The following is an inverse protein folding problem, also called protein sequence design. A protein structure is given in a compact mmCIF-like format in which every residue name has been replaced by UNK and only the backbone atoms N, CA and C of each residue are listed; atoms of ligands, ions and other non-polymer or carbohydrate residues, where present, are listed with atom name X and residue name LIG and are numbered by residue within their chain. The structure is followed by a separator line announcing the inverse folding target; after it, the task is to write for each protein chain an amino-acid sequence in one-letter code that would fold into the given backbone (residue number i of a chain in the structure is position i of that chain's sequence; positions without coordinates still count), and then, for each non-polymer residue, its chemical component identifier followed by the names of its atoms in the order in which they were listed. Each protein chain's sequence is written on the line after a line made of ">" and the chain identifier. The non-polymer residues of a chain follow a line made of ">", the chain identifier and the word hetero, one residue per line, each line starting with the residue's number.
data_IF_489890480450
#
_entry.id   IF_489890480450
#
_cell.length_a   1.000
_cell.length_b   1.000
_cell.length_c   1.000
_cell.angle_alpha   90.00
_cell.angle_beta   90.00
_cell.angle_gamma   90.00
#
_symmetry.space_group_name_H-M   'P 1'
#
loop_
_entity.id
_entity.type
_entity.pdbx_description
1 polymer ?
#
# COMPACT_ATOMS: atom_id res chain seq x y z
N UNK A 1 22.39 27.30 0.33
CA UNK A 1 20.95 27.68 -0.56
C UNK A 1 20.40 26.56 0.01
N UNK A 2 18.67 26.72 0.50
CA UNK A 2 17.80 25.80 1.00
C UNK A 2 17.10 24.90 -0.07
N UNK A 3 17.59 23.62 -0.02
CA UNK A 3 16.81 22.36 -1.15
C UNK A 3 15.33 22.56 -1.35
N UNK A 4 14.44 23.15 -2.23
CA UNK A 4 12.55 22.80 -2.27
C UNK A 4 12.40 21.34 -1.47
N UNK A 5 11.36 21.48 -1.18
CA UNK A 5 10.94 19.96 -0.36
C UNK A 5 10.27 19.41 -1.55
N UNK A 6 9.79 19.85 -2.43
CA UNK A 6 10.02 19.09 -3.64
C UNK A 6 11.01 18.29 -4.09
N UNK A 7 12.13 18.94 -3.68
CA UNK A 7 13.80 17.86 -4.50
C UNK A 7 13.91 17.12 -3.50
N UNK A 8 13.90 17.76 -1.80
CA UNK A 8 13.77 16.72 -1.11
C UNK A 8 13.00 15.39 -1.26
N UNK A 9 11.62 15.34 -1.65
CA UNK A 9 10.94 14.49 -1.50
C UNK A 9 11.19 13.59 -2.49
N UNK A 10 11.76 14.03 -4.09
CA UNK A 10 12.24 13.23 -5.10
C UNK A 10 13.42 12.93 -4.66
N UNK A 11 14.55 13.14 -3.86
CA UNK A 11 15.86 12.64 -3.46
C UNK A 11 15.27 11.53 -2.64
N UNK A 12 14.43 11.62 -1.39
CA UNK A 12 13.50 10.59 -0.73
C UNK A 12 13.23 8.99 -1.35
N UNK A 13 12.72 9.55 -2.55
CA UNK A 13 11.97 8.86 -2.89
C UNK A 13 13.01 7.61 -4.21
N UNK A 14 13.84 8.31 -4.75
CA UNK A 14 15.46 7.92 -5.21
C UNK A 14 15.81 6.61 -4.44
N UNK A 15 15.80 7.13 -3.29
CA UNK A 15 16.54 6.27 -2.14
C UNK A 15 15.74 5.06 -1.88
N UNK A 16 14.55 5.53 -2.00
CA UNK A 16 13.32 4.67 -2.02
C UNK A 16 13.85 3.42 -2.92
N UNK A 17 13.36 3.86 -4.55
CA UNK A 17 13.65 3.37 -5.83
C UNK A 17 14.76 2.69 -5.92
N UNK A 18 15.76 2.83 -5.15
CA UNK A 18 17.36 2.33 -4.71
C UNK A 18 17.51 1.32 -4.03
N UNK A 19 16.37 0.88 -3.07
CA UNK A 19 16.63 -0.04 -2.36
C UNK A 19 15.08 -0.80 -2.36
N UNK A 20 13.98 -0.37 -2.52
CA UNK A 20 12.87 -1.04 -2.44
C UNK A 20 12.23 -1.01 -1.20
N UNK A 21 10.91 -1.19 -1.89
CA UNK A 21 10.42 -1.16 0.01
C UNK A 21 9.28 -1.83 0.04
N UNK A 22 9.50 -2.93 0.92
CA UNK A 22 8.79 -4.07 1.08
C UNK A 22 7.50 -3.84 2.40
N UNK A 23 8.72 -2.81 3.24
CA UNK A 23 7.65 -2.20 4.77
C UNK A 23 8.18 -1.20 4.87
N UNK A 24 7.39 -0.96 6.12
CA UNK A 24 7.46 0.33 7.09
C UNK A 24 9.21 0.44 7.19
N UNK A 25 9.98 -0.77 7.44
CA UNK A 25 11.13 -0.77 7.84
C UNK A 25 11.96 -0.37 6.93
N UNK A 26 11.91 -0.65 5.53
CA UNK A 26 12.53 0.00 4.62
C UNK A 26 13.00 1.40 4.35
N UNK A 27 11.52 2.23 5.10
CA UNK A 27 11.42 3.09 5.04
C UNK A 27 12.09 4.61 6.29
N UNK A 28 11.72 3.54 7.23
CA UNK A 28 13.09 3.94 8.20
C UNK A 28 14.32 4.11 7.94
N UNK A 29 14.64 2.68 7.44
CA UNK A 29 16.42 2.93 6.88
C UNK A 29 16.53 3.58 5.49
N UNK A 30 16.07 3.33 4.35
CA UNK A 30 15.48 4.15 3.31
C UNK A 30 15.74 5.83 2.95
N UNK A 31 14.77 6.13 3.97
CA UNK A 31 14.42 7.78 3.28
C UNK A 31 13.74 7.85 4.94
N UNK A 32 14.22 8.40 6.11
CA UNK A 32 13.68 8.45 7.00
C UNK A 32 13.17 9.85 7.33
N UNK A 33 13.30 10.72 6.89
CA UNK A 33 12.68 12.26 6.57
C UNK A 33 11.58 12.02 5.72
N UNK A 34 11.17 11.51 4.94
CA UNK A 34 9.74 11.45 4.58
C UNK A 34 8.87 11.28 5.86
N UNK A 35 9.11 10.75 7.19
CA UNK A 35 8.14 10.47 8.59
C UNK A 35 8.00 11.75 9.05
N UNK A 36 8.60 12.78 8.49
CA UNK A 36 8.27 14.74 8.59
C UNK A 36 7.07 15.25 8.49
N UNK A 37 6.54 14.30 6.99
CA UNK A 37 5.72 14.46 6.38
C UNK A 37 4.36 14.11 6.66
N UNK A 38 4.37 13.22 7.54
CA UNK A 38 3.28 12.46 8.55
C UNK A 38 3.16 13.27 9.74
N UNK A 39 1.89 14.22 9.65
CA UNK A 39 1.37 15.09 11.35
C UNK A 39 0.93 14.01 12.27
N UNK A 40 0.79 12.80 11.92
CA UNK A 40 0.15 11.64 13.14
C UNK A 40 1.01 11.73 14.18
N UNK A 41 0.65 11.85 15.32
CA UNK A 41 0.97 11.72 16.69
C UNK A 41 1.58 9.77 16.24
N UNK A 42 3.07 9.79 17.64
CA UNK A 42 3.45 7.88 17.25
C UNK A 42 4.23 8.00 17.22
N UNK A 43 5.36 6.47 17.67
CA UNK A 43 6.25 6.14 16.90
C UNK A 43 6.67 6.38 15.85
N UNK A 44 8.24 6.09 15.54
CA UNK A 44 8.80 6.23 14.11
C UNK A 44 7.97 4.95 13.39
N UNK A 45 7.83 3.60 13.73
CA UNK A 45 6.95 2.74 13.01
C UNK A 45 5.83 2.67 12.69
N UNK A 46 4.52 3.90 13.76
CA UNK A 46 3.43 4.09 13.05
C UNK A 46 3.70 5.23 12.16
N UNK A 47 4.23 6.31 12.04
CA UNK A 47 4.64 7.02 10.95
C UNK A 47 5.52 6.67 9.79
N UNK A 48 6.00 5.62 9.76
CA UNK A 48 6.59 4.85 8.95
C UNK A 48 5.74 3.65 7.76
N UNK A 49 4.62 3.66 9.07
CA UNK A 49 3.65 2.54 8.60
C UNK A 49 2.62 3.43 7.43
N UNK A 50 2.90 4.34 7.87
CA UNK A 50 1.47 5.59 7.27
C UNK A 50 2.21 6.13 5.80
N UNK A 51 3.59 6.35 5.85
CA UNK A 51 4.22 6.65 4.94
C UNK A 51 3.62 5.48 3.64
N UNK A 52 4.10 4.28 4.38
CA UNK A 52 4.12 2.72 3.55
C UNK A 52 2.45 2.94 2.70
N UNK A 53 1.53 3.28 3.72
CA UNK A 53 0.30 3.37 3.05
C UNK A 53 -0.06 4.68 2.19
N UNK A 54 0.50 5.25 2.19
CA UNK A 54 0.38 6.82 1.60
C UNK A 54 1.39 6.58 0.29
N UNK A 55 2.70 5.77 0.16
CA UNK A 55 2.96 5.64 -1.28
C UNK A 55 2.05 4.50 -1.92
N UNK A 56 1.62 3.29 -1.50
CA UNK A 56 0.62 2.47 -2.02
C UNK A 56 -0.53 3.46 -2.59
N UNK A 57 -1.25 4.05 -1.42
CA UNK A 57 -2.40 4.72 -2.41
C UNK A 57 -2.24 6.02 -3.67
N UNK A 58 -0.70 6.47 -3.49
CA UNK A 58 -0.20 7.65 -4.26
C UNK A 58 0.05 7.11 -5.77
N UNK A 59 0.52 6.02 -5.71
CA UNK A 59 0.86 5.27 -6.81
C UNK A 59 -0.63 4.24 -7.50
N UNK A 60 -1.67 3.76 -6.59
CA UNK A 60 -2.89 3.32 -6.83
C UNK A 60 -3.57 4.57 -7.68
N UNK A 61 -3.58 6.02 -7.27
CA UNK A 61 -4.41 7.05 -7.79
C UNK A 61 -3.55 7.32 -9.16
N UNK A 62 -2.34 6.81 -9.81
CA UNK A 62 -1.49 7.16 -10.77
C UNK A 62 -2.04 6.73 -11.86
N UNK A 63 -2.45 5.48 -11.84
CA UNK A 63 -3.09 4.19 -12.72
C UNK A 63 -2.27 3.76 -13.18
N UNK A 64 -2.90 2.73 -14.53
CA UNK A 64 -2.14 1.83 -15.11
C UNK A 64 -1.85 2.83 -16.54
N UNK A 65 -0.61 3.45 -16.59
CA UNK A 65 0.43 2.37 -16.50
C UNK A 65 1.58 2.75 -15.51
N UNK A 66 1.36 3.64 -15.24
CA UNK A 66 1.75 4.65 -14.12
C UNK A 66 2.66 4.06 -12.79
N UNK A 67 0.95 4.08 -12.17
CA UNK A 67 1.21 3.47 -10.79
C UNK A 67 1.76 1.67 -11.02
N UNK A 68 1.29 1.24 -11.76
CA UNK A 68 1.86 0.04 -12.03
C UNK A 68 3.31 -0.40 -12.05
N UNK A 69 3.70 0.12 -13.17
CA UNK A 69 5.32 0.55 -12.90
C UNK A 69 5.92 1.14 -11.94
N UNK A 70 5.46 1.65 -11.57
CA UNK A 70 5.79 2.37 -9.52
C UNK A 70 5.54 1.29 -8.74
N UNK A 71 5.04 0.68 -8.65
CA UNK A 71 4.95 -0.93 -7.59
C UNK A 71 5.63 -1.74 -8.29
N UNK A 72 6.24 -1.91 -9.44
CA UNK A 72 7.00 -2.52 -9.49
C UNK A 72 8.43 -2.42 -9.08
N UNK A 73 8.57 -0.78 -9.95
CA UNK A 73 10.07 -0.18 -9.40
C UNK A 73 10.03 -0.36 -8.24
N UNK A 74 8.98 -0.37 -7.36
CA UNK A 74 9.44 0.57 -5.96
C UNK A 74 9.34 -0.90 -5.04
N UNK A 75 8.84 -2.07 -5.51
CA UNK A 75 8.28 -3.74 -4.98
C UNK A 75 7.68 -3.29 -3.96
N UNK A 76 6.72 -2.20 -4.33
CA UNK A 76 5.00 -2.54 -3.30
C UNK A 76 4.37 -3.50 -3.50
N UNK A 77 4.37 -4.18 -4.79
CA UNK A 77 3.28 -5.31 -5.14
C UNK A 77 3.74 -6.52 -4.12
N UNK A 78 2.15 -7.03 -3.76
CA UNK A 78 1.81 -7.94 -2.69
C UNK A 78 2.75 -8.91 -2.80
N UNK A 79 4.35 -9.30 -2.27
CA UNK A 79 4.59 -10.86 -2.12
C UNK A 79 4.47 -10.97 -1.22
N UNK A 80 3.59 -12.24 -0.82
CA UNK A 80 3.53 -13.31 0.04
C UNK A 80 4.92 -12.97 0.96
N UNK A 81 5.19 -12.68 2.23
CA UNK A 81 6.11 -12.79 2.87
C UNK A 81 7.07 -13.81 3.33
N UNK A 82 8.01 -13.99 3.05
CA UNK A 82 9.28 -15.21 2.80
C UNK A 82 8.73 -15.49 1.28
N UNK A 83 8.00 -15.73 0.27
CA UNK A 83 8.17 -16.27 -0.89
C UNK A 83 8.53 -15.40 -1.78
N UNK A 84 10.12 -15.73 -2.98
CA UNK A 84 10.20 -15.30 -3.91
C UNK A 84 11.32 -13.83 -3.10
N UNK A 85 12.42 -14.16 -4.47
CA UNK A 85 13.74 -13.74 -4.09
C UNK A 85 13.61 -11.75 -4.28
N UNK A 86 14.05 -11.43 -3.57
CA UNK A 86 14.45 -9.66 -3.56
C UNK A 86 14.94 -9.71 -4.67
N UNK A 87 14.06 -8.82 -6.07
CA UNK A 87 14.22 -8.27 -7.11
C UNK A 87 15.47 -6.86 -6.85
N UNK A 88 16.84 -6.94 -7.02
CA UNK A 88 17.90 -5.91 -7.54
C UNK A 88 17.12 -4.64 -8.30
N UNK A 89 17.62 -3.38 -8.31
CA UNK A 89 17.32 -2.64 -9.14
C UNK A 89 17.10 -2.75 -9.97
N UNK A 90 18.05 -3.60 -10.55
CA UNK A 90 18.12 -3.65 -12.51
C UNK A 90 16.85 -4.30 -12.56
N UNK A 91 16.35 -5.41 -12.05
CA UNK A 91 15.23 -6.94 -12.05
C UNK A 91 14.41 -6.00 -12.00
N UNK A 92 14.09 -4.86 -11.20
CA UNK A 92 12.59 -4.22 -10.80
C UNK A 92 12.27 -2.89 -11.80
N UNK A 93 13.43 -2.31 -12.39
CA UNK A 93 13.52 -1.78 -13.86
C UNK A 93 13.15 -2.32 -14.77
N UNK A 94 13.47 -3.71 -15.15
CA UNK A 94 13.04 -4.25 -16.07
C UNK A 94 11.43 -4.77 -16.19
N UNK A 95 11.42 -4.97 -14.89
CA UNK A 95 9.33 -5.88 -14.09
C UNK A 95 8.88 -4.39 -14.48
N UNK A 96 9.10 -3.38 -14.31
CA UNK A 96 8.30 -2.00 -14.60
C UNK A 96 8.44 -1.77 -16.14
N UNK A 97 9.54 -1.81 -16.45
CA UNK A 97 9.64 -1.53 -18.31
C UNK A 97 8.31 -2.67 -19.07
N UNK A 98 8.21 -3.92 -18.67
CA UNK A 98 6.81 -4.44 -19.17
C UNK A 98 5.78 -3.78 -19.44
N UNK A 99 5.61 -2.47 -18.59
CA UNK A 99 4.32 -1.85 -18.46
C UNK A 99 4.44 -0.56 -19.38
N UNK A 100 5.39 -0.55 -20.38
CA UNK A 100 5.89 0.58 -21.26
C UNK A 100 6.25 -0.25 -22.60
N UNK A 101 5.33 -1.71 -22.68
CA UNK A 101 5.77 -2.17 -23.61
C UNK A 101 6.84 -3.52 -24.16
N UNK A 102 7.45 -3.77 -23.29
CA UNK A 102 8.65 -4.31 -22.69
C UNK A 102 10.11 -3.93 -22.95
N UNK A 103 10.35 -2.69 -23.11
CA UNK A 103 11.62 -2.61 -23.33
C UNK A 103 12.62 -2.79 -22.15
N UNK A 104 13.60 -2.61 -22.87
CA UNK A 104 15.06 -3.00 -21.66
C UNK A 104 14.32 -1.78 -20.53
N UNK A 105 15.22 -2.31 -18.96
CA UNK A 105 14.72 -1.69 -18.06
C UNK A 105 16.02 -0.31 -17.94
N UNK A 106 17.24 -0.22 -18.56
CA UNK A 106 18.15 0.99 -19.22
C UNK A 106 17.43 1.86 -19.79
N UNK A 107 16.75 1.14 -20.95
CA UNK A 107 15.89 1.96 -21.71
C UNK A 107 14.89 3.02 -20.83
N UNK A 108 14.02 2.11 -19.88
CA UNK A 108 13.06 2.67 -19.09
C UNK A 108 13.39 3.87 -18.40
N UNK A 109 14.79 3.35 -17.08
CA UNK A 109 15.57 4.41 -16.98
C UNK A 109 15.63 5.55 -17.32
N UNK A 110 16.17 5.66 -18.45
CA UNK A 110 16.52 7.04 -19.22
C UNK A 110 15.30 7.62 -19.56
N UNK A 111 13.78 7.38 -19.78
CA UNK A 111 13.10 7.54 -20.28
C UNK A 111 12.13 7.99 -19.63
N UNK A 112 11.77 7.32 -18.65
CA UNK A 112 10.35 7.09 -17.97
C UNK A 112 10.54 7.40 -16.08
N UNK A 113 11.75 6.71 -15.78
CA UNK A 113 11.99 6.73 -14.39
C UNK A 113 12.01 7.98 -13.81
N UNK A 114 12.51 8.65 -14.17
CA UNK A 114 12.59 10.27 -13.72
C UNK A 114 11.25 10.81 -13.54
N UNK A 115 10.88 10.72 -14.91
CA UNK A 115 9.23 11.40 -14.76
C UNK A 115 8.09 10.60 -13.78
N UNK A 116 8.22 9.07 -13.65
CA UNK A 116 7.75 8.64 -12.60
C UNK A 116 7.49 8.91 -11.69
N UNK A 117 9.02 9.27 -11.27
CA UNK A 117 9.54 10.12 -9.29
C UNK A 117 8.62 11.32 -9.20
N UNK A 118 9.08 11.88 -9.89
CA UNK A 118 8.41 13.26 -10.41
C UNK A 118 6.38 13.29 -10.08
N UNK A 119 6.09 12.22 -10.65
CA UNK A 119 4.39 12.44 -10.74
C UNK A 119 3.98 11.67 -9.67
N UNK A 120 4.95 10.69 -8.90
CA UNK A 120 4.71 10.15 -7.42
C UNK A 120 4.94 11.37 -6.41
N UNK A 121 5.98 12.31 -6.68
CA UNK A 121 6.17 13.03 -5.55
C UNK A 121 5.00 14.11 -5.47
N UNK A 122 4.59 14.85 -6.38
CA UNK A 122 3.65 15.62 -7.25
C UNK A 122 2.41 15.03 -6.87
N UNK A 123 1.42 13.76 -6.85
CA UNK A 123 0.67 13.09 -5.85
C UNK A 123 0.95 12.74 -4.49
N UNK A 124 1.98 12.71 -4.03
CA UNK A 124 1.91 12.48 -2.35
C UNK A 124 1.99 13.72 -2.19
N UNK A 125 2.23 14.79 -2.54
CA UNK A 125 2.05 16.18 -2.59
C UNK A 125 0.56 17.00 -2.11
N UNK A 126 0.14 16.60 -2.95
CA UNK A 126 -1.61 16.35 -3.48
C UNK A 126 -2.34 15.62 -2.26
N UNK A 127 -2.03 14.32 -1.72
CA UNK A 127 -2.89 13.86 -1.17
C UNK A 127 -2.48 14.57 0.89
N UNK A 128 -0.86 15.12 0.86
CA UNK A 128 -0.84 15.19 1.48
C UNK A 128 -1.43 16.70 2.28
N UNK A 129 -1.65 17.83 0.78
CA UNK A 129 -2.04 19.06 1.03
C UNK A 129 -4.20 18.80 1.73
N UNK A 130 -4.39 17.43 0.65
CA UNK A 130 -5.87 17.65 0.81
C UNK A 130 -6.36 16.92 2.27
N UNK A 131 -5.22 16.19 2.81
CA UNK A 131 -5.81 15.01 3.90
C UNK A 131 -6.29 13.93 3.53
N UNK A 132 -6.61 13.44 1.76
CA UNK A 132 -7.00 12.42 1.66
C UNK A 132 -6.06 10.78 2.67
N UNK A 133 -4.77 11.04 2.74
CA UNK A 133 -4.51 9.80 3.82
C UNK A 133 -4.39 10.16 4.68
N UNK A 134 -4.35 11.87 5.17
CA UNK A 134 -4.01 11.57 6.79
C UNK A 134 -5.49 10.98 7.37
N UNK A 135 -5.38 10.33 8.44
CA UNK A 135 -6.36 9.60 9.18
C UNK A 135 -7.38 10.52 10.04
N UNK A 136 -7.37 12.12 8.99
CA UNK A 136 -8.23 12.72 10.08
C UNK A 136 -9.52 12.39 10.35
N UNK A 137 -9.60 11.17 11.36
CA UNK A 137 -10.90 11.15 12.12
C UNK A 137 -10.95 12.06 12.94
N UNK A 138 -11.86 13.06 12.81
CA UNK A 138 -11.48 14.02 13.77
C UNK A 138 -10.85 15.15 13.06
N UNK A 139 -11.72 15.98 12.72
CA UNK A 139 -11.59 17.54 12.44
C UNK A 139 -11.67 18.23 11.01
N UNK A 140 -12.38 18.13 10.30
CA UNK A 140 -12.21 18.24 8.90
C UNK A 140 -13.72 18.12 8.20
N UNK A 141 -14.88 18.68 9.51
CA UNK A 141 -16.01 19.05 9.00
C UNK A 141 -16.28 20.00 10.05
N UNK A 142 -15.54 21.05 9.61
CA UNK A 142 -15.90 22.63 10.74
C UNK A 142 -16.60 23.27 9.37
N UNK A 143 -17.49 23.21 8.72
CA UNK A 143 -18.43 24.08 8.37
C UNK A 143 -19.58 24.76 9.13
N UNK A 144 -19.67 25.50 9.72
CA UNK A 144 -20.73 26.02 10.41
C UNK A 144 -20.99 25.19 11.99
N UNK A 145 -19.85 25.13 12.99
CA UNK A 145 -19.80 25.07 14.04
C UNK A 145 -20.54 24.04 15.06
N UNK A 146 -21.57 22.97 14.35
CA UNK A 146 -22.20 21.98 15.17
C UNK A 146 -21.22 21.08 14.35
N UNK A 147 -20.68 20.03 15.87
CA UNK A 147 -20.21 18.78 15.76
C UNK A 147 -21.59 17.89 15.95
N UNK A 148 -21.80 17.50 14.84
CA UNK A 148 -23.19 16.40 14.75
C UNK A 148 -22.60 14.81 14.94
N UNK A 149 -22.69 14.28 15.65
CA UNK A 149 -21.92 12.68 16.13
C UNK A 149 -22.69 12.14 15.21
N UNK A 150 -21.74 11.24 14.51
CA UNK A 150 -22.14 10.18 13.33
C UNK A 150 -22.91 9.14 14.57
N UNK A 151 -24.54 9.13 14.34
CA UNK A 151 -24.96 7.82 14.79
C UNK A 151 -24.59 6.76 14.16
N UNK A 152 -24.02 5.55 14.62
CA UNK A 152 -24.07 3.97 14.39
C UNK A 152 -25.45 4.27 13.45
N UNK A 153 -24.96 3.37 12.42
CA UNK A 153 -26.27 2.60 11.73
C UNK A 153 -26.97 1.75 12.31
N UNK A 154 -28.31 1.76 12.39
CA UNK A 154 -28.79 0.21 13.24
C UNK A 154 -28.31 -1.15 13.00
N UNK A 155 -27.80 -1.41 13.73
CA UNK A 155 -27.12 -3.15 13.03
C UNK A 155 -28.38 -3.98 13.34
N UNK A 156 -29.15 -4.28 12.65
CA UNK A 156 -29.99 -5.33 12.52
C UNK A 156 -29.47 -6.37 13.54
N UNK A 157 -30.57 -6.73 14.24
CA UNK A 157 -30.18 -7.64 15.27
C UNK A 157 -29.26 -8.80 14.48
N UNK A 158 -28.66 -9.61 15.16
CA UNK A 158 -28.05 -10.72 14.81
C UNK A 158 -29.28 -11.80 14.31
N UNK A 159 -29.46 -12.89 13.53
CA UNK A 159 -30.18 -13.52 13.55
C UNK A 159 -30.78 -14.26 15.08
N UNK A 160 -32.07 -14.61 14.81
CA UNK A 160 -32.69 -15.45 15.80
C UNK A 160 -31.61 -17.10 15.71
N UNK A 161 -31.24 -17.85 17.20
CA UNK A 161 -30.45 -18.85 16.68
C UNK A 161 -31.60 -19.98 15.92
N UNK A 162 -32.90 -19.57 16.02
CA UNK A 162 -33.73 -21.08 15.19
C UNK A 162 -32.84 -20.57 13.61
N UNK A 163 -32.02 -19.84 13.51
CA UNK A 163 -31.90 -19.59 11.77
C UNK A 163 -30.24 -20.64 11.10
N UNK A 164 -30.36 -21.07 12.50
CA UNK A 164 -29.03 -22.52 12.75
C UNK A 164 -29.32 -23.30 12.33
N UNK A 165 -29.57 -24.21 10.83
CA UNK A 165 -29.60 -25.11 11.10
C UNK A 165 -27.89 -26.59 10.55
N UNK A 166 -28.25 -27.15 12.14
CA UNK A 166 -26.84 -27.85 12.34
C UNK A 166 -26.82 -28.86 11.23
N UNK A 167 -24.83 -28.88 10.32
CA UNK A 167 -25.52 -29.59 9.50
C UNK A 167 -24.75 -31.16 9.92
N UNK A 168 -25.43 -32.43 10.16
CA UNK A 168 -25.60 -33.35 10.08
C UNK A 168 -24.04 -34.25 9.53
N UNK A 169 -22.90 -34.54 10.32
CA UNK A 169 -22.21 -35.21 10.02
C UNK A 169 -22.68 -36.36 9.88
N UNK A 170 -21.87 -36.73 8.37
CA UNK A 170 -22.24 -38.39 7.19
C UNK A 170 -21.42 -39.34 8.50
N UNK A 171 -22.38 -39.98 8.62
CA UNK A 171 -22.54 -41.47 9.61
C UNK A 171 -21.38 -42.50 9.04
N UNK A 172 -20.26 -42.49 9.07
CA UNK A 172 -19.39 -43.41 8.84
C UNK A 172 -19.98 -44.97 8.89
N UNK A 173 -20.43 -45.41 7.85
CA UNK A 173 -20.77 -46.62 8.08
C UNK A 173 -19.99 -47.76 8.22
N UNK A 174 -19.29 -48.20 9.20
CA UNK A 174 -18.69 -49.39 9.34
C UNK A 174 -19.23 -50.58 9.12
N UNK A 175 -19.75 -51.20 8.11
CA UNK A 175 -19.88 -52.75 7.92
C UNK A 175 -18.71 -53.95 7.55
N UNK A 176 -18.29 -54.19 9.05
CA UNK A 176 -17.66 -55.29 8.94
C UNK A 176 -18.43 -56.46 8.95
N UNK A 177 -18.40 -57.71 7.93
CA UNK A 177 -18.68 -59.06 8.39
C UNK A 177 -19.49 -59.65 7.91
N UNK A 178 -19.41 -61.01 7.12
CA UNK A 178 -20.34 -61.72 6.52
C UNK A 178 -19.39 -63.06 6.13
N UNK A 179 -18.81 -63.91 6.78
CA UNK A 179 -18.31 -65.03 5.75
C UNK A 179 -19.38 -66.07 6.23
N UNK A 180 -19.57 -66.99 4.96
CA UNK A 180 -19.36 -68.28 4.91
C UNK A 180 -19.70 -69.26 3.56
N UNK A 181 -18.83 -70.14 3.42
CA UNK A 181 -19.15 -71.02 2.73
C UNK A 181 -19.86 -71.73 3.20
#
# INVERSE_FOLDING_TARGET
>A
MRESREQQLINDLDALVARGVRGPEDILDGAPRLLTLITKPGSEWVRATAVYRLLHAATDALGTPRGDALRALLALNPVIPGCGPRLNKTERRDDAAQFYGGIAGDSFRKMHEKKLILALAIEMDRRLATGDDTTHVGDTERENGKVRPIRPLPQNPPPPASAFKAIRKPSRADNRKGSDV
#
